data_IF_796526632191
#
_entry.id   IF_796526632191
#
_cell.length_a   1.000
_cell.length_b   1.000
_cell.length_c   1.000
_cell.angle_alpha   90.00
_cell.angle_beta   90.00
_cell.angle_gamma   90.00
#
_symmetry.space_group_name_H-M   'P 1'
#
loop_
_entity.id
_entity.type
_entity.pdbx_description
1 polymer ?
#
# COMPACT_ATOMS: atom_id res chain seq x y z
N UNK A 1 15.94 -22.34 -17.03
CA UNK A 1 15.71 -20.68 -17.30
C UNK A 1 14.65 -20.14 -17.05
N UNK A 2 13.94 -18.87 -15.45
CA UNK A 2 12.91 -18.97 -15.79
C UNK A 2 12.32 -18.02 -17.01
N UNK A 3 10.89 -18.16 -16.75
CA UNK A 3 10.22 -17.66 -18.10
C UNK A 3 10.27 -16.39 -18.09
N UNK A 4 10.02 -15.61 -19.73
CA UNK A 4 9.95 -14.02 -19.30
C UNK A 4 9.19 -13.02 -18.53
N UNK A 5 7.91 -13.49 -18.38
CA UNK A 5 7.05 -12.92 -17.73
C UNK A 5 7.87 -13.31 -16.04
N UNK A 6 8.09 -14.17 -15.58
CA UNK A 6 8.20 -14.34 -14.09
C UNK A 6 9.91 -13.49 -13.90
N UNK A 7 10.64 -13.64 -14.78
CA UNK A 7 11.96 -12.67 -14.68
C UNK A 7 11.64 -11.12 -14.35
N UNK A 8 10.32 -10.76 -15.42
CA UNK A 8 10.24 -9.78 -15.44
C UNK A 8 8.97 -8.95 -13.90
N UNK A 9 8.60 -9.74 -13.99
CA UNK A 9 7.74 -9.87 -12.34
C UNK A 9 8.69 -9.48 -11.12
N UNK A 10 9.71 -10.57 -10.77
CA UNK A 10 10.40 -10.40 -9.92
C UNK A 10 11.51 -9.24 -10.14
N UNK A 11 11.71 -9.15 -11.35
CA UNK A 11 12.82 -7.77 -11.71
C UNK A 11 12.19 -6.48 -11.07
N UNK A 12 10.60 -6.54 -10.80
CA UNK A 12 10.18 -5.16 -10.43
C UNK A 12 9.99 -5.83 -8.74
N UNK A 13 9.65 -7.25 -8.72
CA UNK A 13 8.71 -6.86 -7.17
C UNK A 13 10.33 -6.62 -6.09
N UNK A 14 11.15 -7.18 -6.53
CA UNK A 14 12.51 -7.91 -5.22
C UNK A 14 12.67 -6.00 -5.14
N UNK A 15 12.63 -5.08 -5.47
CA UNK A 15 12.84 -3.37 -5.39
C UNK A 15 11.77 -3.33 -4.47
N UNK A 16 10.59 -3.59 -4.48
CA UNK A 16 9.28 -3.07 -3.92
C UNK A 16 9.27 -3.69 -3.05
N UNK A 17 9.73 -5.14 -2.46
CA UNK A 17 9.60 -6.04 -1.69
C UNK A 17 10.58 -5.55 -0.56
N UNK A 18 11.99 -4.73 -1.11
CA UNK A 18 13.03 -4.35 0.26
C UNK A 18 12.78 -2.82 0.35
N UNK A 19 11.70 -1.96 -0.50
CA UNK A 19 11.35 -0.86 -0.16
C UNK A 19 10.43 -1.17 1.44
N UNK A 20 9.42 -2.03 0.70
CA UNK A 20 8.55 -2.01 1.71
C UNK A 20 9.03 -2.74 3.40
N UNK A 21 9.96 -3.62 3.36
CA UNK A 21 10.95 -3.90 4.30
C UNK A 21 11.40 -3.20 5.48
N UNK A 22 11.76 -1.51 4.77
CA UNK A 22 12.21 -0.43 5.37
C UNK A 22 11.13 0.13 5.99
N UNK A 23 10.09 -0.11 6.05
CA UNK A 23 8.77 0.80 6.71
C UNK A 23 8.78 0.76 8.28
N UNK A 24 8.87 -0.90 9.03
CA UNK A 24 9.14 -1.26 10.06
C UNK A 24 10.11 -1.05 10.57
N UNK A 25 11.51 -0.86 10.02
CA UNK A 25 12.82 -0.09 10.85
C UNK A 25 12.58 1.32 11.01
N UNK A 26 11.87 2.04 10.05
CA UNK A 26 11.70 3.65 10.37
C UNK A 26 10.89 3.84 11.89
N UNK A 27 9.56 2.97 12.22
CA UNK A 27 9.03 2.51 13.37
C UNK A 27 9.41 2.67 14.58
N UNK A 28 10.33 1.01 14.34
CA UNK A 28 11.36 0.85 15.36
C UNK A 28 11.98 2.25 16.07
N UNK A 29 12.88 2.53 15.20
CA UNK A 29 13.52 4.18 15.26
C UNK A 29 12.94 5.07 15.87
N UNK A 30 11.95 5.23 15.57
CA UNK A 30 10.74 6.39 16.00
C UNK A 30 10.55 6.23 17.68
N UNK A 31 10.61 4.81 17.77
CA UNK A 31 10.06 4.77 18.94
C UNK A 31 11.01 4.27 20.02
N UNK A 32 12.02 3.73 19.34
CA UNK A 32 13.39 3.95 20.04
C UNK A 32 14.15 5.43 20.33
N UNK A 33 13.72 6.16 19.71
CA UNK A 33 14.35 7.73 19.65
C UNK A 33 13.76 8.37 21.19
N UNK A 34 12.04 8.43 20.67
CA UNK A 34 10.86 8.69 21.65
C UNK A 34 10.80 7.46 23.26
N UNK A 35 11.60 6.54 23.44
CA UNK A 35 11.25 5.68 24.25
C UNK A 35 13.23 6.32 25.13
N UNK A 36 14.00 6.97 24.81
CA UNK A 36 15.20 7.50 25.38
C UNK A 36 14.80 9.12 25.89
N UNK A 37 14.08 9.78 25.71
CA UNK A 37 13.36 11.03 26.36
C UNK A 37 13.15 11.10 27.69
N UNK A 38 13.65 12.05 28.41
CA UNK A 38 13.76 12.19 29.74
C UNK A 38 12.31 11.99 30.14
N UNK A 39 11.02 11.63 29.65
CA UNK A 39 9.68 11.47 29.96
C UNK A 39 9.16 10.38 29.14
N UNK A 40 9.04 9.17 29.82
CA UNK A 40 7.56 8.24 29.19
C UNK A 40 6.33 9.07 28.38
N UNK A 41 6.00 10.03 28.99
CA UNK A 41 4.71 10.99 28.83
C UNK A 41 5.09 11.16 27.18
N UNK A 42 6.10 11.66 26.51
CA UNK A 42 6.48 11.97 25.32
C UNK A 42 6.52 10.50 24.32
N UNK A 43 7.17 9.43 25.07
CA UNK A 43 6.64 8.07 24.19
C UNK A 43 4.62 7.75 23.91
N UNK A 44 4.15 8.22 25.27
CA UNK A 44 2.80 7.52 25.23
C UNK A 44 2.36 8.82 24.41
N UNK A 45 2.24 10.37 24.24
CA UNK A 45 1.91 11.19 23.61
C UNK A 45 1.93 10.54 22.44
N UNK A 46 3.15 10.47 21.80
CA UNK A 46 3.11 10.43 20.34
C UNK A 46 2.84 9.27 19.61
N UNK A 47 3.16 8.12 19.89
CA UNK A 47 2.89 6.76 19.94
C UNK A 47 1.14 6.70 19.33
N UNK A 48 0.64 7.20 20.75
CA UNK A 48 -1.36 7.37 20.34
C UNK A 48 -1.15 8.04 18.78
N UNK A 49 -0.51 9.71 18.82
CA UNK A 49 -0.49 10.64 17.56
C UNK A 49 -0.01 10.29 16.28
N UNK A 50 0.90 9.13 16.18
CA UNK A 50 1.77 8.18 15.14
C UNK A 50 0.75 7.14 14.91
N UNK A 51 0.48 6.06 15.57
CA UNK A 51 -0.94 5.65 15.24
C UNK A 51 -2.01 5.85 14.72
N UNK A 52 -2.62 7.08 15.16
CA UNK A 52 -3.53 7.70 14.54
C UNK A 52 -3.16 8.37 13.21
N UNK A 53 -2.08 8.72 13.02
CA UNK A 53 -2.08 9.11 11.28
C UNK A 53 -1.75 8.54 10.31
N UNK A 54 -0.86 7.29 10.93
CA UNK A 54 -0.54 6.26 10.17
C UNK A 54 -1.86 5.25 9.79
N UNK A 55 -3.03 5.42 10.64
CA UNK A 55 -4.15 4.51 9.87
C UNK A 55 -4.92 5.77 9.05
N UNK A 56 -4.62 7.02 9.13
CA UNK A 56 -5.40 7.88 8.34
C UNK A 56 -4.76 7.65 7.05
N UNK A 57 -3.45 8.05 7.04
CA UNK A 57 -2.59 7.32 5.74
C UNK A 57 -2.73 6.06 4.98
N UNK A 58 -2.68 5.15 5.71
CA UNK A 58 -3.28 4.05 5.10
C UNK A 58 -4.79 3.69 4.94
N UNK A 59 -5.73 4.26 5.43
CA UNK A 59 -7.43 4.05 4.75
C UNK A 59 -6.42 4.99 3.26
N UNK A 60 -6.12 5.90 3.24
CA UNK A 60 -5.55 6.90 1.79
C UNK A 60 -4.87 6.16 0.77
N UNK A 61 -4.49 5.09 1.46
CA UNK A 61 -3.65 4.34 0.77
C UNK A 61 -4.45 3.78 -1.07
N UNK A 62 -5.62 4.16 -1.05
CA UNK A 62 -6.81 3.61 -2.05
C UNK A 62 -5.88 4.90 -3.19
N UNK A 63 -5.68 5.97 -2.93
CA UNK A 63 -4.76 6.71 -3.91
C UNK A 63 -3.66 6.44 -4.58
N UNK A 64 -3.00 5.42 -4.15
CA UNK A 64 -1.83 4.99 -4.69
C UNK A 64 -1.97 3.81 -5.49
N UNK A 65 -3.15 2.83 -5.19
CA UNK A 65 -3.12 1.82 -5.65
C UNK A 65 -4.58 2.11 -7.19
N UNK A 66 -5.28 3.22 -6.83
CA UNK A 66 -5.90 3.61 -7.96
C UNK A 66 -4.95 4.15 -9.34
N UNK A 67 -3.61 5.16 -8.67
CA UNK A 67 -3.06 5.81 -10.02
C UNK A 67 -2.16 4.86 -10.31
N UNK A 68 -1.68 3.75 -9.39
CA UNK A 68 -0.88 2.29 -10.65
C UNK A 68 -1.68 2.01 -11.27
N UNK A 69 -2.99 1.27 -10.92
CA UNK A 69 -3.91 0.70 -12.03
C UNK A 69 -3.81 1.54 -13.42
N UNK A 70 -4.31 2.95 -13.31
CA UNK A 70 -4.59 4.05 -14.45
C UNK A 70 -3.12 4.16 -14.93
N UNK A 71 -1.90 4.22 -14.35
CA UNK A 71 -0.43 4.58 -15.13
C UNK A 71 -0.12 3.59 -15.49
N UNK A 72 -0.55 2.21 -15.00
CA UNK A 72 -0.07 0.74 -16.08
C UNK A 72 -0.73 0.84 -17.11
N UNK A 73 -2.06 1.12 -17.16
CA UNK A 73 -2.98 0.95 -18.44
C UNK A 73 -1.67 2.21 -19.31
N UNK A 74 -2.37 3.52 -19.00
CA UNK A 74 -2.08 4.23 -19.48
C UNK A 74 -0.11 4.60 -20.31
N UNK A 75 0.72 3.38 -19.42
CA UNK A 75 1.67 3.12 -20.11
C UNK A 75 1.79 1.85 -21.36
N UNK A 76 0.84 0.65 -20.55
CA UNK A 76 0.45 -0.26 -21.60
C UNK A 76 -0.46 0.45 -23.19
N UNK A 77 -1.17 1.45 -23.40
CA UNK A 77 -1.40 1.81 -24.30
C UNK A 77 -0.58 2.80 -25.32
N UNK A 78 0.38 3.36 -24.47
CA UNK A 78 1.50 4.00 -25.07
C UNK A 78 2.40 3.08 -25.88
N UNK A 79 2.95 1.65 -25.19
CA UNK A 79 3.59 1.20 -25.44
C UNK A 79 3.10 0.64 -27.02
N UNK A 80 2.10 0.51 -26.80
CA UNK A 80 1.34 -0.19 -28.10
C UNK A 80 1.22 0.77 -29.09
N UNK A 81 1.05 2.38 -29.02
CA UNK A 81 0.93 3.03 -29.94
C UNK A 81 2.40 2.72 -30.49
N UNK A 82 3.34 3.72 -29.99
CA UNK A 82 4.76 3.02 -30.55
C UNK A 82 5.07 1.92 -31.30
N UNK A 83 4.79 0.79 -31.25
CA UNK A 83 4.83 0.05 -31.86
C UNK A 83 4.08 -0.44 -33.05
N UNK A 84 3.11 0.31 -33.11
CA UNK A 84 2.30 0.54 -34.31
C UNK A 84 2.95 1.51 -35.62
N UNK A 85 3.49 2.63 -34.95
CA UNK A 85 4.10 3.38 -35.53
C UNK A 85 5.57 2.84 -36.38
N UNK A 86 6.41 2.01 -35.32
CA UNK A 86 7.75 1.69 -36.00
C UNK A 86 7.24 0.57 -36.99
N UNK A 87 6.12 -0.13 -36.70
CA UNK A 87 5.71 -1.07 -38.03
C UNK A 87 4.96 -0.43 -38.93
N UNK A 88 4.59 0.61 -38.91
CA UNK A 88 3.74 1.32 -40.25
C UNK A 88 5.32 2.14 -41.21
N UNK A 89 6.13 2.74 -40.15
CA UNK A 89 7.67 3.23 -41.04
C UNK A 89 8.37 2.14 -41.44
N UNK A 90 8.33 0.89 -41.08
CA UNK A 90 8.95 -0.09 -42.12
C UNK A 90 8.07 -0.71 -43.23
N UNK A 91 6.98 -0.55 -43.08
CA UNK A 91 5.44 -0.62 -44.26
C UNK A 91 5.61 0.22 -45.62
N UNK A 92 5.84 1.56 -45.02
CA UNK A 92 5.70 2.65 -46.17
C UNK A 92 7.60 3.30 -46.29
N UNK A 93 7.96 2.62 -47.86
CA UNK A 93 9.36 3.31 -47.96
C UNK A 93 8.99 5.01 -48.65
N UNK A 94 8.20 5.68 -48.89
CA UNK A 94 7.47 6.85 -48.72
C UNK A 94 7.60 7.91 -48.07
N UNK A 95 8.55 9.10 -48.34
CA UNK A 95 8.82 10.24 -47.19
C UNK A 95 7.93 11.23 -47.12
N UNK A 96 6.11 10.91 -46.95
CA UNK A 96 5.44 11.70 -47.12
C UNK A 96 5.21 12.17 -45.59
N UNK A 97 5.67 13.43 -45.05
CA UNK A 97 5.18 14.21 -43.66
C UNK A 97 4.03 13.97 -43.90
N UNK A 98 3.62 12.55 -43.26
CA UNK A 98 2.17 12.28 -42.32
C UNK A 98 2.35 12.95 -41.13
N UNK A 99 1.80 14.35 -41.10
CA UNK A 99 1.62 14.92 -39.71
C UNK A 99 0.62 13.26 -38.89
N UNK A 100 1.74 12.93 -38.10
CA UNK A 100 1.07 11.85 -37.40
C UNK A 100 0.20 12.55 -36.54
N UNK A 101 -1.16 12.62 -36.43
CA UNK A 101 -2.15 12.62 -35.15
C UNK A 101 -2.07 11.27 -34.44
N UNK A 102 -0.80 11.23 -33.60
CA UNK A 102 -0.59 10.43 -32.81
C UNK A 102 -1.58 10.71 -31.67
N UNK A 103 -2.21 10.01 -30.86
CA UNK A 103 -3.15 10.64 -30.20
C UNK A 103 -2.20 10.89 -28.80
N UNK A 104 -2.40 12.10 -28.71
CA UNK A 104 -1.53 12.88 -27.55
C UNK A 104 -2.21 11.95 -25.98
N UNK A 105 -1.37 10.45 -26.03
CA UNK A 105 -1.63 9.67 -24.87
C UNK A 105 -1.51 10.33 -23.62
N UNK A 106 -2.70 11.01 -23.19
CA UNK A 106 -2.30 12.11 -21.99
C UNK A 106 -1.67 11.59 -20.48
N UNK A 107 -0.10 10.76 -20.55
CA UNK A 107 0.05 10.30 -19.43
C UNK A 107 0.29 10.50 -18.27
N UNK A 108 0.31 12.27 -18.26
CA UNK A 108 0.57 13.49 -16.83
C UNK A 108 -1.32 13.58 -16.97
N UNK A 109 -2.12 13.59 -17.50
CA UNK A 109 -3.75 13.88 -17.36
C UNK A 109 -3.71 13.04 -16.35
N UNK A 110 -4.06 11.95 -16.57
CA UNK A 110 -4.51 10.85 -14.83
C UNK A 110 -3.47 11.56 -13.44
N UNK A 111 -2.41 11.25 -13.57
CA UNK A 111 -1.61 11.81 -13.06
C UNK A 111 -2.08 13.63 -12.20
N UNK A 112 -2.40 14.32 -13.36
CA UNK A 112 -2.80 15.71 -13.04
C UNK A 112 -4.01 15.65 -11.69
N UNK A 113 -5.41 15.12 -12.23
CA UNK A 113 -6.39 15.24 -11.84
C UNK A 113 -6.36 13.95 -10.65
N UNK A 114 -5.37 13.61 -10.22
CA UNK A 114 -4.92 12.64 -8.95
C UNK A 114 -4.20 13.10 -8.30
N UNK A 115 -3.27 14.20 -8.40
CA UNK A 115 -2.61 15.10 -7.76
C UNK A 115 -3.64 16.26 -6.76
N UNK A 116 -4.73 16.09 -7.79
CA UNK A 116 -5.50 17.70 -7.59
C UNK A 116 -6.68 17.00 -6.67
N UNK A 117 -6.77 15.95 -6.42
CA UNK A 117 -7.53 14.97 -6.15
C UNK A 117 -7.33 14.45 -4.35
N UNK A 118 -5.80 14.47 -4.51
CA UNK A 118 -5.12 14.37 -3.35
C UNK A 118 -4.92 15.59 -2.62
N UNK A 119 -4.80 16.68 -3.24
CA UNK A 119 -4.97 18.13 -2.65
C UNK A 119 -5.83 18.22 -1.73
N UNK A 120 -7.08 18.19 -3.13
CA UNK A 120 -8.26 18.73 -2.15
C UNK A 120 -8.59 18.23 -1.04
N UNK A 121 -8.23 16.43 -0.85
CA UNK A 121 -8.77 15.64 0.31
C UNK A 121 -7.56 16.19 1.26
N UNK A 122 -6.55 15.88 0.97
CA UNK A 122 -5.34 16.59 2.19
C UNK A 122 -5.56 18.25 2.48
N UNK A 123 -6.01 19.05 2.24
CA UNK A 123 -6.53 20.18 2.72
C UNK A 123 -7.55 20.14 3.18
N UNK A 124 -8.53 19.48 2.95
CA UNK A 124 -9.55 19.29 3.89
C UNK A 124 -9.55 18.05 4.61
N UNK A 125 -8.33 16.87 4.95
CA UNK A 125 -8.11 16.69 5.90
C UNK A 125 -7.84 17.38 7.50
N UNK A 126 -6.64 18.56 6.51
CA UNK A 126 -5.57 19.75 7.38
C UNK A 126 -6.64 20.23 8.17
N UNK A 127 -7.42 21.11 7.24
CA UNK A 127 -8.62 21.89 7.44
C UNK A 127 -9.45 21.52 8.85
N UNK A 128 -10.12 20.15 8.56
CA UNK A 128 -10.33 19.42 9.62
C UNK A 128 -9.49 19.08 10.99
N UNK A 129 -8.62 19.14 11.35
CA UNK A 129 -7.56 18.60 12.14
C UNK A 129 -7.87 18.89 13.19
N UNK A 130 -8.63 20.19 13.84
CA UNK A 130 -9.05 20.63 15.43
C UNK A 130 -9.72 19.20 15.39
N UNK A 131 -11.20 19.53 15.06
CA UNK A 131 -12.52 18.15 15.15
C UNK A 131 -11.60 16.82 15.46
N UNK A 132 -9.89 16.37 14.35
CA UNK A 132 -9.66 15.21 14.73
C UNK A 132 -9.06 14.99 16.23
N UNK A 133 -7.99 16.22 16.20
CA UNK A 133 -7.63 16.01 17.83
C UNK A 133 -8.76 16.09 19.09
N UNK A 134 -10.00 17.29 18.93
CA UNK A 134 -11.17 17.11 19.83
C UNK A 134 -11.94 15.48 19.93
N UNK A 135 -11.84 14.55 18.94
CA UNK A 135 -12.36 13.52 19.31
C UNK A 135 -10.94 12.45 19.73
N UNK A 136 -9.68 12.97 19.32
CA UNK A 136 -8.88 11.88 19.90
C UNK A 136 -8.76 12.31 21.50
N UNK A 137 -8.71 13.76 21.90
CA UNK A 137 -9.04 13.48 23.43
C UNK A 137 -10.31 13.58 23.73
N UNK A 138 -11.08 13.14 23.14
CA UNK A 138 -12.24 12.26 24.01
C UNK A 138 -12.29 10.71 24.50
N UNK A 139 -10.97 10.10 23.25
CA UNK A 139 -10.94 8.83 23.50
C UNK A 139 -10.30 8.62 24.19
N UNK A 140 -8.85 9.62 24.54
CA UNK A 140 -7.88 9.32 25.07
C UNK A 140 -8.05 9.47 26.81
N UNK A 141 -7.17 9.31 27.86
CA UNK A 141 -7.51 9.60 28.77
C UNK A 141 -5.91 10.22 29.33
N UNK A 142 -5.58 10.51 28.49
CA UNK A 142 -3.82 11.35 28.40
C UNK A 142 -4.07 13.24 28.86
N UNK A 143 -3.71 13.36 29.62
CA UNK A 143 -2.94 14.83 30.37
C UNK A 143 -1.75 15.01 30.66
N UNK A 144 -1.88 16.11 30.96
CA UNK A 144 -0.42 16.88 31.07
C UNK A 144 0.22 17.00 29.86
N UNK A 145 1.59 16.63 30.19
CA UNK A 145 2.56 16.45 28.72
C UNK A 145 2.78 15.42 28.03
N UNK A 146 1.55 14.16 28.41
CA UNK A 146 1.50 13.66 27.14
C UNK A 146 0.04 13.82 26.49
N UNK A 147 -0.72 14.44 27.06
CA UNK A 147 -1.35 15.33 25.86
C UNK A 147 -1.15 16.42 25.01
N UNK A 148 -0.27 17.66 25.84
CA UNK A 148 0.89 18.06 24.68
C UNK A 148 1.40 17.32 23.92
N UNK A 149 2.23 16.38 23.94
CA UNK A 149 3.20 15.77 23.38
C UNK A 149 2.20 14.71 22.07
N UNK A 150 0.96 14.48 22.24
CA UNK A 150 -0.33 13.82 21.21
C UNK A 150 -0.55 15.29 20.74
N UNK A 151 -1.05 16.24 20.77
CA UNK A 151 -1.26 17.48 20.43
C UNK A 151 -0.30 17.76 19.55
N UNK A 152 1.08 18.03 19.83
CA UNK A 152 2.39 19.01 18.98
C UNK A 152 2.53 17.38 17.52
N UNK A 153 2.53 16.68 17.93
CA UNK A 153 2.60 15.77 16.95
C UNK A 153 1.81 15.58 16.37
N UNK A 154 0.52 15.87 16.55
CA UNK A 154 -0.49 15.21 15.10
C UNK A 154 -0.72 16.88 14.95
N UNK A 155 -0.82 17.61 15.08
CA UNK A 155 -0.61 19.18 14.66
C UNK A 155 0.35 18.98 13.54
N UNK A 156 1.23 19.27 13.66
CA UNK A 156 2.72 18.77 12.71
C UNK A 156 2.32 18.07 11.38
N UNK A 157 1.72 16.92 11.69
CA UNK A 157 1.72 16.01 10.89
C UNK A 157 0.14 16.25 9.99
N UNK A 158 -0.77 16.80 10.66
CA UNK A 158 -1.42 17.29 10.05
C UNK A 158 -1.76 18.21 8.65
N UNK A 159 -0.66 19.36 9.16
CA UNK A 159 -0.48 20.31 8.30
C UNK A 159 0.34 19.94 6.79
N UNK A 160 1.17 18.14 7.55
CA UNK A 160 1.74 18.12 5.81
C UNK A 160 0.99 16.85 5.47
N UNK A 161 -0.16 16.21 5.62
CA UNK A 161 -1.25 15.29 4.95
C UNK A 161 -1.02 15.82 3.91
N UNK A 162 -1.57 16.80 2.99
CA UNK A 162 -1.36 17.23 1.47
C UNK A 162 -0.07 16.44 0.98
N UNK A 163 1.11 16.83 1.35
CA UNK A 163 2.43 16.18 0.76
C UNK A 163 2.35 14.72 1.02
N UNK A 164 1.84 14.41 2.21
CA UNK A 164 1.68 12.82 2.11
C UNK A 164 1.20 11.74 0.99
N UNK A 165 -0.47 12.46 1.02
CA UNK A 165 -1.45 11.93 0.10
C UNK A 165 -1.05 12.21 -1.55
N UNK A 166 -0.29 13.34 -1.92
CA UNK A 166 0.33 13.58 -2.98
C UNK A 166 1.98 12.23 -3.04
N UNK A 167 2.39 12.46 -2.10
CA UNK A 167 3.48 10.60 -2.28
C UNK A 167 2.79 10.08 -2.74
N UNK A 168 1.36 9.50 -2.15
CA UNK A 168 0.56 8.21 -2.59
C UNK A 168 0.56 8.14 -3.73
N UNK A 169 0.37 9.58 -4.34
CA UNK A 169 -0.30 9.57 -5.90
C UNK A 169 0.99 9.42 -6.70
N UNK A 170 2.29 9.89 -6.43
CA UNK A 170 3.41 9.86 -7.07
C UNK A 170 3.95 8.39 -6.97
N UNK A 171 4.21 8.00 -5.84
CA UNK A 171 4.74 6.47 -5.55
C UNK A 171 3.73 5.76 -6.83
N UNK A 172 2.31 5.62 -6.51
CA UNK A 172 1.57 4.98 -7.54
C UNK A 172 1.48 5.04 -8.90
N UNK A 173 1.99 6.31 -9.47
CA UNK A 173 1.84 6.13 -10.89
C UNK A 173 3.84 5.91 -11.10
N UNK A 174 5.03 5.84 -10.78
CA UNK A 174 6.14 5.69 -11.23
C UNK A 174 5.89 4.06 -10.37
N UNK A 175 4.94 3.24 -9.67
CA UNK A 175 5.29 2.01 -9.71
C UNK A 175 4.51 1.08 -11.14
N UNK A 176 3.40 1.97 -11.50
CA UNK A 176 2.50 1.74 -12.57
C UNK A 176 3.26 2.15 -14.24
N UNK A 177 4.53 2.91 -14.12
CA UNK A 177 5.27 3.23 -15.39
C UNK A 177 6.30 2.33 -14.96
N UNK A 178 5.76 1.64 -14.01
CA UNK A 178 7.32 0.12 -13.95
C UNK A 178 8.89 1.13 -13.56
N UNK A 179 8.83 1.63 -13.04
CA UNK A 179 9.71 2.96 -12.10
C UNK A 179 10.25 2.08 -10.86
N UNK A 180 10.16 0.37 -10.83
CA UNK A 180 10.61 0.08 -9.51
C UNK A 180 11.59 0.58 -8.78
N UNK A 181 12.68 0.66 -9.23
CA UNK A 181 14.57 1.20 -8.62
C UNK A 181 13.98 2.16 -8.02
N UNK A 182 13.53 3.95 -8.82
CA UNK A 182 13.48 4.58 -8.30
C UNK A 182 12.59 4.70 -6.69
N UNK A 183 11.36 4.06 -7.13
CA UNK A 183 10.45 3.91 -5.62
C UNK A 183 11.25 3.30 -4.96
N UNK A 184 12.15 2.14 -4.97
CA UNK A 184 12.81 1.73 -3.89
C UNK A 184 13.81 2.61 -3.41
N UNK A 185 14.73 3.49 -4.19
CA UNK A 185 15.69 4.54 -3.70
C UNK A 185 14.90 6.01 -3.01
N UNK A 186 13.58 6.22 -3.29
CA UNK A 186 12.78 7.26 -2.92
C UNK A 186 13.01 6.90 -1.40
N UNK A 187 12.01 5.49 -1.18
CA UNK A 187 11.40 4.98 0.21
C UNK A 187 12.68 4.94 1.40
N UNK A 188 13.66 3.96 0.56
CA UNK A 188 15.11 3.57 1.74
C UNK A 188 15.80 5.48 1.71
N UNK A 189 16.02 6.25 0.84
CA UNK A 189 16.45 7.38 0.99
C UNK A 189 15.82 8.23 2.27
N UNK A 190 14.76 8.77 1.49
CA UNK A 190 13.47 9.45 2.81
C UNK A 190 13.42 8.37 3.92
N UNK A 191 13.54 7.02 4.00
CA UNK A 191 13.43 6.65 5.37
C UNK A 191 14.52 6.70 6.15
N UNK A 192 15.80 6.64 5.55
CA UNK A 192 17.51 7.02 5.39
C UNK A 192 17.60 8.66 6.24
N UNK A 193 17.06 9.39 5.64
CA UNK A 193 17.19 10.79 6.07
C UNK A 193 16.01 11.07 7.35
N UNK A 194 14.94 10.32 7.19
CA UNK A 194 14.34 10.49 8.82
C UNK A 194 14.98 9.94 10.05
N UNK A 195 15.49 8.96 9.90
CA UNK A 195 16.09 8.27 11.02
C UNK A 195 17.28 9.42 11.33
N UNK A 196 17.99 9.81 10.18
CA UNK A 196 19.28 10.83 10.69
C UNK A 196 18.79 12.12 11.21
N UNK A 197 17.37 12.65 10.99
CA UNK A 197 16.80 13.94 11.04
C UNK A 197 16.16 13.62 12.76
N UNK A 198 15.53 12.65 12.99
CA UNK A 198 14.77 11.91 14.35
C UNK A 198 16.49 12.26 15.36
N UNK A 199 17.51 11.31 15.09
CA UNK A 199 18.52 11.74 15.77
C UNK A 199 19.13 13.22 16.44
N UNK A 200 19.05 14.06 14.92
CA UNK A 200 19.51 15.50 15.15
C UNK A 200 18.41 16.26 15.83
N UNK A 201 17.13 16.25 15.42
CA UNK A 201 15.77 17.09 15.61
C UNK A 201 15.45 16.51 17.17
N UNK A 202 15.30 15.10 17.19
CA UNK A 202 15.05 15.41 18.83
C UNK A 202 15.79 14.62 19.84
N UNK A 203 17.13 14.41 19.64
CA UNK A 203 17.94 14.24 20.37
C UNK A 203 18.93 15.52 20.33
N UNK A 204 19.67 15.38 19.49
CA UNK A 204 21.10 16.52 19.54
C UNK A 204 19.70 18.09 19.82
N UNK A 205 19.04 18.47 19.08
CA UNK A 205 18.99 19.74 18.87
C UNK A 205 17.27 20.03 20.35
N UNK A 206 17.22 18.98 20.92
CA UNK A 206 15.78 18.67 22.10
C UNK A 206 14.64 19.17 22.34
N UNK A 207 14.37 18.94 20.60
CA UNK A 207 13.13 19.33 20.01
C UNK A 207 11.91 18.04 20.09
N UNK A 208 12.67 17.02 21.23
CA UNK A 208 11.53 16.11 21.41
C UNK A 208 10.80 15.43 20.82
N UNK A 209 9.30 15.49 21.06
CA UNK A 209 8.06 15.07 20.24
C UNK A 209 8.11 15.75 18.82
N UNK A 210 8.30 17.28 19.05
CA UNK A 210 8.24 17.78 17.40
C UNK A 210 9.63 17.26 17.07
N UNK A 211 10.55 17.13 17.41
CA UNK A 211 11.83 16.88 16.35
C UNK A 211 11.21 15.53 15.92
N UNK A 212 10.58 14.83 16.06
CA UNK A 212 10.44 13.60 15.58
C UNK A 212 8.93 13.84 14.46
N UNK A 213 8.48 14.74 14.65
CA UNK A 213 7.12 15.17 13.98
C UNK A 213 7.92 16.03 12.62
N UNK A 214 8.82 16.85 12.81
CA UNK A 214 9.42 17.38 11.60
C UNK A 214 10.51 16.30 11.03
N UNK A 215 11.07 15.75 11.37
CA UNK A 215 11.76 14.72 11.12
C UNK A 215 11.01 14.01 9.53
N UNK A 216 9.95 13.10 10.09
CA UNK A 216 8.94 12.97 8.78
C UNK A 216 8.30 13.84 8.16
N UNK A 217 8.22 14.94 8.45
CA UNK A 217 7.80 16.42 7.43
C UNK A 217 8.94 16.18 6.20
N UNK A 218 10.02 16.63 6.80
CA UNK A 218 11.36 16.79 6.09
C UNK A 218 11.65 15.67 5.36
N UNK A 219 11.50 14.41 5.48
CA UNK A 219 11.88 13.18 4.65
C UNK A 219 10.70 13.11 3.63
N UNK A 220 9.07 13.31 4.24
CA UNK A 220 7.93 13.47 3.35
C UNK A 220 8.34 14.42 2.03
N UNK A 221 8.58 15.72 2.23
CA UNK A 221 9.23 16.58 1.22
C UNK A 221 10.34 16.23 0.45
N UNK A 222 11.16 15.46 0.99
CA UNK A 222 12.42 15.15 0.24
C UNK A 222 12.00 13.76 -0.73
N UNK A 223 11.45 13.06 -0.10
CA UNK A 223 10.59 12.14 -1.33
C UNK A 223 9.74 12.35 -2.37
N UNK A 224 8.68 13.69 -2.03
CA UNK A 224 8.17 14.18 -3.22
C UNK A 224 9.19 14.58 -4.35
N UNK A 225 10.19 15.94 -3.93
CA UNK A 225 10.90 16.12 -4.74
C UNK A 225 11.82 15.11 -5.53
N UNK A 226 12.06 13.86 -5.00
CA UNK A 226 12.94 13.06 -5.34
C UNK A 226 11.86 12.22 -6.71
N UNK A 227 10.52 12.14 -6.29
CA UNK A 227 9.28 11.64 -7.03
C UNK A 227 9.41 12.56 -8.28
N UNK A 228 9.04 14.03 -7.89
CA UNK A 228 8.92 14.55 -8.98
C UNK A 228 10.36 15.18 -10.47
N UNK A 229 11.16 14.98 -9.42
CA UNK A 229 12.70 15.15 -10.09
C UNK A 229 12.59 13.66 -11.25
N UNK A 230 12.48 12.38 -10.36
CA UNK A 230 12.63 11.47 -11.46
C UNK A 230 11.48 11.56 -12.67
N UNK A 231 10.28 12.32 -12.40
CA UNK A 231 9.41 11.79 -13.65
C UNK A 231 9.54 13.40 -14.61
N UNK A 232 10.25 14.52 -14.08
CA UNK A 232 10.72 15.11 -14.75
C UNK A 232 11.36 14.74 -15.71
N UNK A 233 12.68 13.89 -14.97
CA UNK A 233 13.95 13.48 -15.94
C UNK A 233 13.28 12.49 -17.00
N UNK A 234 12.29 11.49 -16.77
CA UNK A 234 11.63 10.57 -17.61
C UNK A 234 11.28 11.46 -18.90
N UNK A 235 10.24 12.49 -18.53
CA UNK A 235 9.54 12.88 -19.49
C UNK A 235 11.08 13.85 -20.65
N UNK A 236 11.61 14.67 -20.24
CA UNK A 236 12.46 15.24 -21.05
C UNK A 236 13.34 14.33 -21.78
N UNK A 237 13.76 13.42 -21.30
CA UNK A 237 14.71 12.01 -21.93
C UNK A 237 13.46 11.64 -23.06
N UNK A 238 12.30 12.00 -23.25
CA UNK A 238 11.19 11.73 -24.47
C UNK A 238 10.41 12.80 -24.74
N UNK A 239 11.16 13.67 -25.07
CA UNK A 239 9.67 15.07 -25.36
C UNK A 239 9.19 14.87 -26.61
N UNK A 240 9.09 14.29 -27.19
CA UNK A 240 7.88 13.92 -27.85
C UNK A 240 6.42 12.80 -27.42
N UNK A 241 6.62 12.38 -26.21
CA UNK A 241 6.02 12.05 -25.48
C UNK A 241 5.39 13.48 -24.64
N UNK A 242 6.29 13.83 -24.32
CA UNK A 242 6.01 15.32 -23.37
C UNK A 242 4.86 16.76 -23.45
N UNK A 243 3.82 16.36 -23.79
CA UNK A 243 3.03 17.59 -23.89
C UNK A 243 2.97 17.61 -22.23
N UNK A 244 4.39 18.42 -22.01
CA UNK A 244 3.49 19.54 -20.54
C UNK A 244 2.45 20.55 -20.49
N UNK A 245 1.66 19.69 -21.07
CA UNK A 245 0.12 20.85 -20.76
C UNK A 245 -0.18 19.27 -19.28
N UNK A 246 0.35 19.98 -18.58
CA UNK A 246 -0.53 20.00 -17.15
C UNK A 246 -1.88 20.35 -17.04
N UNK A 247 -2.49 20.97 -17.99
CA UNK A 247 -3.83 21.14 -18.29
C UNK A 247 -4.28 21.38 -19.85
N UNK A 248 -4.16 20.42 -20.76
CA UNK A 248 -4.53 20.02 -21.81
C UNK A 248 -5.87 20.61 -22.08
N UNK A 249 -6.79 20.94 -23.11
CA UNK A 249 -7.89 20.94 -23.40
C UNK A 249 -8.71 19.58 -22.79
N UNK A 250 -8.61 18.70 -23.17
CA UNK A 250 -9.05 17.16 -22.80
C UNK A 250 -8.93 17.13 -20.97
N UNK A 251 -8.01 17.59 -20.34
CA UNK A 251 -7.84 17.84 -18.51
C UNK A 251 -9.42 18.40 -18.20
N UNK A 252 -9.86 18.77 -18.58
CA UNK A 252 -11.40 19.33 -18.15
C UNK A 252 -12.80 18.36 -18.08
N UNK A 253 -12.31 17.29 -18.89
CA UNK A 253 -13.28 16.30 -19.10
C UNK A 253 -14.20 15.94 -18.19
N UNK A 254 -15.13 15.95 -17.50
CA UNK A 254 -15.68 15.53 -16.36
C UNK A 254 -15.99 13.99 -16.24
N UNK A 255 -16.18 13.23 -17.29
CA UNK A 255 -16.04 12.04 -17.41
C UNK A 255 -14.82 11.16 -16.74
N UNK A 256 -13.41 12.01 -17.37
CA UNK A 256 -12.57 11.23 -17.10
C UNK A 256 -11.82 11.56 -15.16
N UNK A 257 -12.70 12.42 -14.52
CA UNK A 257 -12.90 12.64 -13.49
C UNK A 257 -13.87 11.75 -12.56
N UNK A 258 -14.91 11.81 -13.02
CA UNK A 258 -15.84 10.68 -12.44
C UNK A 258 -15.51 9.39 -12.29
N UNK A 259 -14.81 9.07 -13.73
CA UNK A 259 -13.88 7.55 -13.53
C UNK A 259 -12.86 7.04 -12.11
N UNK A 260 -11.92 8.45 -12.36
CA UNK A 260 -11.03 8.10 -11.04
C UNK A 260 -11.42 8.41 -9.70
N UNK A 261 -12.73 9.41 -9.36
CA UNK A 261 -13.25 9.12 -7.90
C UNK A 261 -13.86 8.20 -7.96
N UNK A 262 -14.97 7.24 -8.86
CA UNK A 262 -15.76 6.16 -8.95
C UNK A 262 -14.77 4.99 -8.34
N UNK A 263 -13.25 4.76 -8.76
CA UNK A 263 -12.17 3.83 -8.91
C UNK A 263 -12.11 4.10 -6.80
N UNK A 264 -11.62 5.26 -6.97
CA UNK A 264 -11.17 5.86 -5.77
C UNK A 264 -12.49 5.31 -4.33
N UNK A 265 -13.55 5.88 -4.29
CA UNK A 265 -14.72 5.77 -4.09
C UNK A 265 -14.93 3.64 -3.54
N UNK A 266 -14.65 3.11 -4.50
CA UNK A 266 -14.87 1.81 -4.26
C UNK A 266 -13.44 1.02 -3.79
N UNK A 267 -12.21 1.89 -3.74
CA UNK A 267 -10.79 0.87 -3.15
C UNK A 267 -11.23 1.82 -2.03
N UNK A 268 -11.49 3.16 -1.25
CA UNK A 268 -11.75 3.21 -0.33
C UNK A 268 -12.71 2.49 0.64
N UNK A 269 -13.87 2.58 0.14
CA UNK A 269 -15.15 1.17 0.68
C UNK A 269 -14.35 -0.29 1.00
N UNK A 270 -13.68 -0.86 0.27
CA UNK A 270 -12.68 -1.89 0.80
C UNK A 270 -11.81 -1.46 1.74
N UNK A 271 -10.80 -0.29 1.94
CA UNK A 271 -9.79 -0.03 2.80
C UNK A 271 -10.67 -0.08 4.13
N UNK A 272 -11.64 0.67 4.00
CA UNK A 272 -12.79 0.38 5.35
C UNK A 272 -13.14 -0.81 5.62
N UNK A 273 -13.65 -1.50 5.19
CA UNK A 273 -13.99 -2.92 5.46
C UNK A 273 -12.92 -3.98 6.39
N UNK A 274 -11.82 -3.65 5.57
CA UNK A 274 -10.27 -4.65 6.10
C UNK A 274 -10.21 -3.79 7.10
N UNK A 275 -9.55 -2.50 7.50
CA UNK A 275 -9.66 -1.87 8.51
C UNK A 275 -10.91 -2.16 9.98
N UNK A 276 -12.24 -2.19 9.67
CA UNK A 276 -12.56 -2.57 10.58
C UNK A 276 -12.62 -3.98 11.06
N UNK A 277 -12.24 -4.79 10.31
CA UNK A 277 -11.86 -6.49 10.59
C UNK A 277 -10.47 -6.14 11.33
N UNK A 278 -9.49 -5.43 11.19
CA UNK A 278 -8.59 -5.15 11.89
C UNK A 278 -8.66 -5.03 13.25
N UNK A 279 -9.37 -3.47 12.91
CA UNK A 279 -10.17 -2.70 14.56
C UNK A 279 -10.77 -3.79 15.30
N UNK A 280 -11.89 -4.47 14.91
CA UNK A 280 -12.71 -5.83 15.45
C UNK A 280 -11.45 -6.74 16.24
N UNK A 281 -10.93 -6.98 15.66
CA UNK A 281 -9.21 -7.61 16.22
C UNK A 281 -9.13 -7.38 16.88
N UNK A 282 -8.43 -5.87 17.10
CA UNK A 282 -7.77 -5.21 18.25
C UNK A 282 -8.71 -4.78 19.29
N UNK A 283 -9.56 -4.46 18.90
CA UNK A 283 -10.71 -4.35 20.28
C UNK A 283 -10.98 -5.55 21.17
N UNK A 284 -11.86 -6.64 20.36
CA UNK A 284 -12.06 -7.66 20.99
C UNK A 284 -11.34 -8.61 21.86
N UNK A 285 -9.72 -8.62 20.52
CA UNK A 285 -8.91 -9.09 21.41
C UNK A 285 -8.29 -8.87 22.60
N UNK A 286 -8.77 -7.23 23.26
CA UNK A 286 -8.28 -6.95 24.38
C UNK A 286 -9.01 -6.51 25.25
N UNK A 287 -10.47 -7.66 24.94
CA UNK A 287 -11.15 -7.67 26.09
C UNK A 287 -11.15 -9.24 26.69
N UNK A 288 -10.06 -10.09 26.10
CA UNK A 288 -9.95 -11.29 26.26
C UNK A 288 -9.45 -11.55 27.54
N UNK A 289 -8.57 -10.27 27.68
CA UNK A 289 -7.33 -10.12 28.64
C UNK A 289 -6.28 -9.74 28.30
N UNK A 290 -5.20 -9.29 29.12
CA UNK A 290 -3.96 -8.60 29.35
C UNK A 290 -3.02 -9.70 28.61
N UNK A 291 -2.77 -10.53 29.04
CA UNK A 291 -2.28 -11.59 28.12
C UNK A 291 -2.53 -11.59 26.94
N UNK A 292 -3.77 -12.09 26.35
CA UNK A 292 -4.00 -12.32 24.94
C UNK A 292 -3.68 -11.24 24.25
N UNK A 293 -4.30 -9.89 24.66
CA UNK A 293 -3.81 -8.60 23.73
C UNK A 293 -2.21 -8.28 23.77
N UNK A 294 -1.50 -8.99 24.43
CA UNK A 294 0.10 -9.23 24.18
C UNK A 294 0.36 -9.94 23.18
N UNK A 295 -0.34 -11.24 23.34
CA UNK A 295 -0.18 -12.13 22.35
C UNK A 295 -1.03 -11.75 20.60
N UNK A 296 -1.95 -11.09 20.44
CA UNK A 296 -2.18 -10.60 19.74
C UNK A 296 -1.43 -9.71 18.86
N UNK A 297 -0.65 -8.77 20.02
CA UNK A 297 0.15 -7.52 19.22
C UNK A 297 1.63 -8.80 18.53
N UNK A 298 1.43 -9.33 19.51
CA UNK A 298 2.64 -10.34 18.75
C UNK A 298 2.52 -10.70 17.48
N UNK A 299 1.71 -11.46 17.12
CA UNK A 299 0.66 -12.15 16.15
C UNK A 299 0.46 -11.16 15.10
N UNK A 300 0.33 -10.12 15.23
CA UNK A 300 -0.12 -8.81 14.20
C UNK A 300 1.30 -8.60 13.42
N UNK A 301 2.38 -8.82 14.48
CA UNK A 301 3.53 -8.38 13.44
C UNK A 301 3.79 -9.41 12.63
N UNK A 302 3.67 -10.97 12.68
CA UNK A 302 3.70 -11.61 11.61
C UNK A 302 3.03 -11.71 10.32
N UNK A 303 1.71 -11.10 10.55
CA UNK A 303 0.56 -10.63 9.88
C UNK A 303 1.22 -9.47 8.81
N UNK A 304 1.92 -8.61 9.80
CA UNK A 304 2.00 -7.20 9.12
C UNK A 304 3.58 -7.76 8.29
N UNK A 305 4.02 -8.69 8.66
CA UNK A 305 5.73 -8.79 7.80
C UNK A 305 5.00 -9.43 6.29
N UNK A 306 3.95 -10.69 6.96
CA UNK A 306 3.73 -11.31 5.42
C UNK A 306 3.11 -10.34 4.41
N UNK A 307 2.05 -9.47 4.84
CA UNK A 307 1.40 -8.43 4.02
C UNK A 307 2.16 -7.52 3.37
N UNK A 308 3.45 -6.84 4.13
CA UNK A 308 4.58 -6.09 3.50
C UNK A 308 5.40 -6.73 2.37
N UNK A 309 5.41 -8.13 2.19
CA UNK A 309 6.25 -8.89 1.41
C UNK A 309 5.62 -9.28 0.01
N UNK A 310 4.25 -9.45 0.61
CA UNK A 310 3.51 -10.40 -0.29
C UNK A 310 2.66 -8.84 -1.09
N UNK A 311 2.15 -7.19 -0.31
CA UNK A 311 2.27 -6.09 -1.23
C UNK A 311 3.78 -5.90 -2.74
N UNK A 312 4.43 -6.23 -1.89
CA UNK A 312 5.69 -5.67 -2.51
C UNK A 312 5.88 -7.05 -4.26
N UNK A 313 5.51 -8.08 -3.92
CA UNK A 313 5.11 -8.60 -5.29
C UNK A 313 4.07 -8.60 -5.86
N UNK A 314 2.86 -8.01 -5.30
CA UNK A 314 1.65 -7.34 -6.00
C UNK A 314 1.30 -5.69 -6.63
N UNK A 315 2.67 -5.09 -6.01
CA UNK A 315 3.00 -4.08 -6.92
C UNK A 315 3.41 -4.37 -8.26
N UNK A 316 4.57 -5.38 -8.46
CA UNK A 316 4.78 -5.50 -9.30
C UNK A 316 3.50 -6.25 -10.80
N UNK A 317 2.78 -6.86 -10.05
CA UNK A 317 1.64 -7.66 -10.41
C UNK A 317 0.99 -6.31 -11.09
N UNK A 318 0.70 -5.69 -10.26
CA UNK A 318 -0.53 -4.25 -10.37
C UNK A 318 0.42 -4.09 -11.98
N UNK A 319 1.49 -3.72 -12.23
CA UNK A 319 1.97 -3.08 -13.24
C UNK A 319 2.38 -3.64 -14.13
N UNK A 320 2.61 -4.94 -14.58
CA UNK A 320 2.37 -5.98 -15.52
C UNK A 320 1.79 -6.04 -16.08
N UNK A 321 0.06 -6.34 -15.45
CA UNK A 321 -1.09 -6.66 -15.94
C UNK A 321 -1.70 -5.58 -16.22
N UNK A 322 -1.59 -4.31 -15.64
CA UNK A 322 -2.60 -2.73 -15.61
C UNK A 322 -1.48 -2.56 -17.40
N UNK A 323 -0.13 -2.77 -17.61
CA UNK A 323 0.30 -2.63 -19.20
C UNK A 323 -0.53 -3.76 -20.57
N UNK A 324 -0.58 -5.03 -20.05
CA UNK A 324 -0.99 -5.72 -20.80
C UNK A 324 -2.52 -5.43 -21.24
N UNK A 325 -3.19 -4.66 -20.01
CA UNK A 325 -4.69 -4.67 -19.97
C UNK A 325 -4.73 -3.35 -21.42
N UNK A 326 -3.88 -2.43 -20.67
CA UNK A 326 -3.76 -0.87 -21.47
C UNK A 326 -3.43 -1.13 -22.93
N UNK A 327 -2.24 -2.72 -23.39
CA UNK A 327 -2.29 -2.96 -24.53
C UNK A 327 -3.07 -3.37 -25.31
N UNK A 328 -4.41 -4.13 -24.67
CA UNK A 328 -5.30 -5.13 -24.95
C UNK A 328 -4.97 -6.15 -25.35
N UNK A 329 -3.84 -6.58 -24.87
CA UNK A 329 -3.15 -8.14 -25.23
C UNK A 329 -4.05 -9.24 -24.37
N UNK A 330 -5.08 -9.81 -24.64
CA UNK A 330 -5.74 -10.70 -23.50
C UNK A 330 -4.68 -11.54 -23.55
N UNK A 331 -3.53 -12.33 -24.56
CA UNK A 331 -2.78 -13.37 -24.31
C UNK A 331 -1.64 -13.31 -23.51
N UNK A 332 -1.25 -12.16 -23.60
CA UNK A 332 0.09 -11.64 -22.95
C UNK A 332 -0.32 -11.39 -21.06
N UNK A 333 -1.79 -10.81 -21.25
CA UNK A 333 -2.21 -10.12 -19.84
C UNK A 333 -2.53 -12.04 -18.69
N UNK A 334 -3.19 -12.63 -19.87
CA UNK A 334 -3.36 -14.53 -18.80
C UNK A 334 -2.12 -14.95 -19.16
N UNK A 335 -0.85 -14.22 -19.58
CA UNK A 335 0.49 -15.16 -19.11
C UNK A 335 0.99 -14.79 -17.93
N UNK A 336 0.74 -13.09 -17.83
CA UNK A 336 1.44 -12.61 -16.92
C UNK A 336 0.25 -12.40 -15.30
N UNK A 337 -0.56 -12.95 -16.06
CA UNK A 337 -1.26 -13.65 -14.65
C UNK A 337 -1.50 -14.93 -13.61
N UNK A 338 -0.86 -15.72 -14.86
CA UNK A 338 -0.65 -17.16 -14.38
C UNK A 338 1.04 -17.23 -13.77
N UNK A 339 1.92 -16.28 -14.12
CA UNK A 339 3.14 -16.10 -13.58
C UNK A 339 3.26 -15.34 -12.23
N UNK A 340 2.02 -14.51 -12.15
CA UNK A 340 1.75 -13.95 -11.00
C UNK A 340 1.63 -14.58 -10.10
N UNK A 341 0.39 -15.77 -10.24
CA UNK A 341 -0.30 -16.79 -9.48
C UNK A 341 1.63 -17.71 -8.70
N UNK A 342 2.07 -18.17 -9.91
CA UNK A 342 3.28 -18.86 -9.26
C UNK A 342 4.24 -18.02 -8.73
N UNK A 343 4.56 -16.77 -8.74
CA UNK A 343 5.76 -16.20 -8.09
C UNK A 343 5.03 -16.01 -6.83
N UNK A 344 3.87 -15.29 -6.45
CA UNK A 344 2.85 -14.68 -5.58
C UNK A 344 2.85 -16.30 -4.30
N UNK A 345 2.67 -17.63 -5.26
CA UNK A 345 3.01 -18.61 -4.05
C UNK A 345 3.82 -19.47 -3.67
N UNK A 346 5.44 -19.21 -4.48
CA UNK A 346 6.73 -19.80 -4.16
C UNK A 346 6.84 -18.35 -3.01
N UNK A 347 6.27 -16.90 -3.16
CA UNK A 347 6.82 -16.50 -1.69
C UNK A 347 5.95 -16.84 -0.21
N UNK A 348 4.70 -17.04 -0.87
CA UNK A 348 3.88 -17.80 0.16
C UNK A 348 4.28 -19.38 0.84
N UNK A 349 5.05 -19.94 0.22
CA UNK A 349 5.87 -20.75 0.47
C UNK A 349 6.88 -20.84 1.41
N UNK A 350 7.95 -19.91 0.73
CA UNK A 350 8.86 -19.51 1.43
C UNK A 350 8.53 -18.33 2.63
N UNK A 351 7.60 -17.89 2.81
CA UNK A 351 7.10 -17.34 4.39
C UNK A 351 7.04 -18.14 5.36
N UNK A 352 6.12 -19.76 4.63
CA UNK A 352 6.11 -20.57 5.46
C UNK A 352 7.09 -21.29 6.24
N UNK A 353 7.84 -21.42 5.45
CA UNK A 353 9.37 -22.28 5.48
C UNK A 353 9.70 -21.23 6.67
N UNK A 354 10.13 -20.31 6.74
CA UNK A 354 10.70 -18.96 7.43
C UNK A 354 9.79 -18.78 8.76
N UNK A 355 8.61 -19.24 8.54
CA UNK A 355 8.42 -19.29 10.48
C UNK A 355 7.96 -20.57 10.51
N UNK A 356 7.60 -21.96 9.70
CA UNK A 356 8.30 -23.16 10.26
C UNK A 356 9.31 -23.39 11.24
N UNK A 357 10.30 -22.69 10.94
CA UNK A 357 11.66 -22.64 11.26
C UNK A 357 12.21 -21.82 12.41
N UNK A 358 11.83 -20.42 12.19
CA UNK A 358 11.77 -19.45 12.82
C UNK A 358 10.98 -18.55 13.73
N UNK A 359 10.03 -19.52 13.79
CA UNK A 359 8.80 -18.97 14.67
C UNK A 359 8.81 -18.64 16.09
N UNK A 360 9.73 -19.87 16.60
CA UNK A 360 9.98 -19.34 18.42
C UNK A 360 11.15 -18.60 18.17
N UNK A 361 12.17 -18.32 17.61
CA UNK A 361 13.50 -16.93 17.71
C UNK A 361 12.76 -15.89 17.29
N UNK A 362 11.83 -15.69 16.12
CA UNK A 362 10.73 -14.35 16.16
C UNK A 362 10.62 -14.18 17.49
N UNK A 363 9.49 -15.17 18.01
CA UNK A 363 8.90 -14.38 19.81
C UNK A 363 9.71 -14.27 20.58
N UNK A 364 11.19 -14.75 20.76
CA UNK A 364 11.93 -14.75 21.84
C UNK A 364 12.13 -13.30 20.92
N UNK A 365 12.43 -12.82 19.96
CA UNK A 365 13.00 -11.72 19.60
C UNK A 365 11.90 -10.47 20.36
N UNK A 366 10.50 -10.69 19.86
CA UNK A 366 9.55 -9.92 20.34
C UNK A 366 8.93 -9.49 21.89
N UNK A 367 9.42 -10.86 22.54
CA UNK A 367 9.21 -10.97 24.17
C UNK A 367 10.08 -11.51 24.94
N UNK A 368 10.65 -11.10 25.95
CA UNK A 368 11.33 -11.77 26.94
C UNK A 368 10.29 -12.55 27.91
N UNK A 369 8.77 -12.31 28.02
CA UNK A 369 7.75 -12.96 28.62
C UNK A 369 7.93 -14.00 28.27
N UNK A 370 8.20 -15.60 29.64
CA UNK A 370 7.66 -16.90 29.27
C UNK A 370 6.02 -17.38 28.86
N UNK A 371 5.25 -16.54 29.73
CA UNK A 371 3.55 -16.67 29.39
C UNK A 371 3.03 -16.17 28.80
N UNK A 372 3.80 -14.90 27.70
CA UNK A 372 3.08 -14.81 26.60
C UNK A 372 3.68 -15.68 25.25
N UNK A 373 5.03 -15.86 25.41
CA UNK A 373 5.63 -16.83 24.43
C UNK A 373 4.64 -18.07 24.39
N UNK A 374 4.56 -18.86 25.70
CA UNK A 374 3.91 -19.92 25.89
C UNK A 374 2.31 -20.55 24.99
N UNK A 375 1.67 -18.87 25.74
CA UNK A 375 0.54 -18.96 25.32
C UNK A 375 0.48 -18.55 23.56
N UNK A 376 1.42 -17.92 22.90
CA UNK A 376 1.38 -17.94 21.56
C UNK A 376 2.05 -19.00 20.58
N UNK A 377 2.48 -19.15 21.28
CA UNK A 377 2.86 -20.85 20.66
C UNK A 377 1.69 -22.11 20.10
N UNK A 378 0.21 -21.49 20.68
CA UNK A 378 -0.98 -22.17 20.53
C UNK A 378 -1.59 -22.04 19.39
N UNK A 379 -1.18 -20.65 18.78
CA UNK A 379 -1.16 -20.20 17.31
C UNK A 379 -0.38 -20.41 16.10
N UNK A 380 0.75 -21.84 16.26
CA UNK A 380 1.68 -21.47 15.13
C UNK A 380 1.14 -22.78 14.17
N UNK A 381 0.17 -23.09 14.08
CA UNK A 381 -0.60 -23.47 13.10
C UNK A 381 -1.19 -22.56 12.18
N UNK A 382 -1.69 -21.79 12.86
CA UNK A 382 -2.54 -20.50 11.89
C UNK A 382 -1.69 -19.52 11.58
N UNK A 383 -0.50 -19.10 12.08
CA UNK A 383 0.97 -18.41 11.58
C UNK A 383 1.13 -19.38 10.31
N UNK A 384 1.18 -20.02 10.22
CA UNK A 384 2.03 -21.57 9.51
C UNK A 384 0.49 -21.27 8.29
N UNK A 385 -0.04 -21.30 8.33
CA UNK A 385 -1.55 -21.70 7.58
C UNK A 385 -1.57 -20.01 6.28
N UNK A 386 -1.60 -18.78 7.25
CA UNK A 386 -1.68 -17.22 6.87
C UNK A 386 -1.10 -17.02 5.53
N UNK A 387 0.08 -17.38 5.33
CA UNK A 387 0.83 -16.56 4.12
C UNK A 387 0.45 -17.57 2.76
N UNK A 388 0.23 -19.01 2.97
CA UNK A 388 -0.43 -19.80 2.20
C UNK A 388 -1.56 -19.67 1.95
N UNK A 389 -2.43 -18.80 2.61
CA UNK A 389 -4.16 -18.68 2.41
C UNK A 389 -4.34 -16.99 1.43
N UNK A 390 -3.09 -16.12 2.33
CA UNK A 390 -2.99 -15.01 2.05
C UNK A 390 -2.95 -14.69 0.87
N UNK A 391 -1.29 -15.24 0.39
CA UNK A 391 -1.11 -14.96 -0.98
C UNK A 391 -1.90 -14.89 -2.13
N UNK A 392 -3.21 -15.77 -2.17
CA UNK A 392 -4.01 -15.92 -2.80
C UNK A 392 -4.62 -14.52 -3.09
N UNK A 393 -5.15 -13.54 -2.06
CA UNK A 393 -5.75 -12.39 -2.05
C UNK A 393 -5.19 -10.75 -2.48
N UNK A 394 -3.59 -11.01 -1.58
CA UNK A 394 -2.96 -10.15 -2.07
C UNK A 394 -2.70 -9.86 -3.69
N UNK A 395 -1.95 -11.65 -4.30
CA UNK A 395 -2.26 -11.44 -5.87
C UNK A 395 -3.59 -11.36 -6.53
N UNK A 396 -4.71 -11.58 -6.38
CA UNK A 396 -5.59 -11.41 -6.72
C UNK A 396 -5.98 -9.68 -6.98
N UNK A 397 -5.42 -8.91 -5.60
CA UNK A 397 -5.78 -7.45 -6.14
C UNK A 397 -4.63 -6.96 -6.25
N UNK A 398 -3.29 -7.05 -6.57
CA UNK A 398 -2.56 -6.61 -7.29
C UNK A 398 -3.38 -6.90 -9.06
N UNK A 399 -3.63 -7.98 -9.52
CA UNK A 399 -4.53 -8.39 -10.49
C UNK A 399 -5.69 -6.94 -10.99
N UNK A 400 -5.84 -7.25 -9.73
CA UNK A 400 -7.63 -6.76 -9.98
C UNK A 400 -7.57 -4.96 -9.99
N UNK A 401 -5.95 -4.41 -9.18
CA UNK A 401 -5.54 -3.03 -9.49
C UNK A 401 -4.91 -2.74 -10.73
N UNK A 402 -4.20 -3.72 -11.50
CA UNK A 402 -3.82 -3.52 -12.86
C UNK A 402 -4.67 -3.54 -13.85
N UNK A 403 -6.33 -4.01 -12.93
CA UNK A 403 -7.24 -4.20 -14.38
C UNK A 403 -8.26 -2.46 -14.21
N UNK A 404 -7.79 -2.08 -13.33
CA UNK A 404 -8.54 -1.44 -12.95
C UNK A 404 -10.08 -1.32 -12.19
N UNK A 405 -10.55 -2.64 -11.62
CA UNK A 405 -11.96 -3.22 -11.33
C UNK A 405 -12.17 -3.08 -9.93
N UNK A 406 -12.46 -2.03 -9.28
CA UNK A 406 -12.37 -1.71 -7.99
C UNK A 406 -13.77 -2.07 -7.25
N UNK A 407 -14.51 -1.81 -8.33
CA UNK A 407 -16.13 -2.53 -7.92
C UNK A 407 -15.81 -3.99 -7.27
N UNK A 408 -15.33 -4.57 -8.20
CA UNK A 408 -15.14 -6.25 -7.93
C UNK A 408 -14.41 -6.29 -6.64
N UNK A 409 -13.42 -5.67 -6.11
CA UNK A 409 -12.61 -5.66 -5.39
C UNK A 409 -13.46 -5.05 -4.30
N UNK A 410 -13.98 -4.41 -3.84
CA UNK A 410 -15.16 -3.76 -3.02
C UNK A 410 -16.29 -4.65 -2.85
N UNK A 411 -16.77 -5.48 -3.67
CA UNK A 411 -17.49 -6.01 -3.63
C UNK A 411 -17.11 -7.82 -2.59
N UNK A 412 -16.11 -8.15 -3.43
CA UNK A 412 -15.28 -9.01 -2.42
C UNK A 412 -15.24 -8.74 -1.43
N UNK A 413 -14.32 -7.74 -0.95
CA UNK A 413 -14.19 -7.47 0.38
C UNK A 413 -15.49 -7.10 1.20
N UNK A 414 -16.68 -6.52 0.82
CA UNK A 414 -18.06 -6.49 1.22
C UNK A 414 -18.13 -8.02 1.93
N UNK A 415 -18.34 -9.20 0.83
CA UNK A 415 -18.57 -10.16 1.56
C UNK A 415 -17.80 -11.34 2.10
N UNK A 416 -16.65 -10.97 2.14
CA UNK A 416 -15.53 -11.35 3.01
C UNK A 416 -14.81 -10.98 4.21
N UNK A 417 -15.66 -9.47 4.54
CA UNK A 417 -16.00 -9.14 6.21
C UNK A 417 -17.18 -9.86 6.34
N UNK A 418 -17.94 -9.85 5.58
CA UNK A 418 -19.87 -10.77 6.21
C UNK A 418 -19.82 -12.34 6.69
N UNK A 419 -18.90 -12.59 5.29
CA UNK A 419 -19.20 -14.43 5.63
C UNK A 419 -17.55 -14.66 6.04
N UNK A 420 -17.13 -14.39 5.50
CA UNK A 420 -15.30 -14.79 5.94
C UNK A 420 -14.83 -14.30 7.18
N UNK A 421 -15.04 -13.05 7.68
CA UNK A 421 -14.97 -12.55 8.99
C UNK A 421 -15.37 -12.53 10.09
N UNK A 422 -16.69 -12.33 9.74
CA UNK A 422 -18.16 -12.02 10.46
C UNK A 422 -18.81 -13.37 10.85
N UNK A 423 -18.82 -13.92 9.83
CA UNK A 423 -19.23 -15.41 9.70
C UNK A 423 -18.62 -16.61 10.53
N UNK A 424 -17.28 -16.48 9.98
CA UNK A 424 -16.22 -17.39 10.81
C UNK A 424 -16.01 -17.39 12.53
N UNK A 425 -15.82 -15.67 12.81
CA UNK A 425 -15.62 -15.16 13.83
C UNK A 425 -17.38 -16.00 14.86
N UNK A 426 -18.23 -16.33 14.22
CA UNK A 426 -19.53 -16.18 15.07
C UNK A 426 -19.44 -17.99 15.18
N UNK A 427 -19.43 -18.52 14.34
CA UNK A 427 -19.23 -19.91 13.71
C UNK A 427 -18.20 -20.61 14.96
N UNK A 428 -17.07 -20.05 15.38
CA UNK A 428 -15.43 -20.45 16.08
C UNK A 428 -15.44 -19.47 17.34
N UNK A 429 -16.87 -19.17 17.50
CA UNK A 429 -16.75 -18.38 18.74
C UNK A 429 -16.78 -18.58 20.42
N UNK A 430 -16.26 -19.73 20.04
CA UNK A 430 -16.65 -20.83 21.37
C UNK A 430 -14.99 -20.78 22.05
N UNK A 431 -14.03 -20.83 20.84
CA UNK A 431 -12.76 -20.53 20.62
C UNK A 431 -11.87 -19.85 21.39
N UNK A 432 -13.05 -18.49 21.65
CA UNK A 432 -12.11 -17.12 22.37
C UNK A 432 -11.04 -16.69 21.38
N UNK A 433 -10.37 -16.16 22.02
CA UNK A 433 -9.10 -15.61 21.20
C UNK A 433 -8.84 -16.03 19.98
N UNK A 434 -8.97 -17.24 20.11
CA UNK A 434 -8.13 -18.06 18.90
C UNK A 434 -9.25 -18.05 17.34
N UNK A 435 -10.56 -17.68 17.95
CA UNK A 435 -11.96 -16.98 16.80
C UNK A 435 -11.25 -16.08 15.88
N UNK A 436 -10.64 -15.27 16.57
CA UNK A 436 -10.23 -13.57 15.90
C UNK A 436 -9.46 -14.36 14.84
N UNK A 437 -8.48 -15.18 14.77
CA UNK A 437 -7.55 -15.87 14.19
C UNK A 437 -8.06 -16.34 13.31
N UNK A 438 -8.68 -17.22 13.22
CA UNK A 438 -10.05 -17.87 12.23
C UNK A 438 -10.75 -17.17 11.23
N UNK A 439 -11.34 -16.02 12.15
CA UNK A 439 -11.96 -15.34 11.33
C UNK A 439 -10.66 -14.50 10.46
N UNK A 440 -10.30 -14.37 10.85
CA UNK A 440 -8.85 -13.13 9.63
C UNK A 440 -8.57 -14.52 8.37
N UNK A 441 -7.70 -15.66 8.92
CA UNK A 441 -7.96 -16.98 7.87
C UNK A 441 -9.46 -16.61 6.94
N UNK A 442 -10.34 -16.90 7.34
CA UNK A 442 -11.23 -16.54 6.55
C UNK A 442 -11.95 -15.47 5.94
N UNK A 443 -11.35 -14.37 6.06
CA UNK A 443 -11.17 -12.95 5.39
C UNK A 443 -10.56 -13.28 4.57
N UNK A 444 -9.40 -13.91 4.67
CA UNK A 444 -8.17 -13.72 3.77
C UNK A 444 -8.78 -14.96 2.42
N UNK A 445 -9.07 -16.10 3.23
CA UNK A 445 -9.77 -17.20 2.10
C UNK A 445 -10.72 -17.19 1.19
N UNK A 446 -12.01 -16.31 1.81
CA UNK A 446 -13.06 -15.76 0.96
C UNK A 446 -12.69 -14.76 0.12
N UNK A 447 -11.82 -13.48 0.15
CA UNK A 447 -11.37 -13.02 -0.59
C UNK A 447 -10.80 -13.62 -1.82
N UNK A 448 -9.53 -14.47 -1.29
CA UNK A 448 -9.24 -15.52 -2.65
C UNK A 448 -10.20 -16.45 -3.38
N UNK A 449 -11.62 -16.78 -2.76
CA UNK A 449 -12.36 -17.56 -3.57
C UNK A 449 -13.54 -16.60 -4.35
N UNK A 450 -14.04 -15.54 -3.79
CA UNK A 450 -14.09 -14.08 -4.39
C UNK A 450 -13.66 -14.07 -5.73
N UNK A 451 -13.09 -13.31 -5.37
CA UNK A 451 -11.56 -12.60 -6.65
C UNK A 451 -11.30 -13.94 -7.75
N UNK A 452 -11.22 -15.13 -7.28
CA UNK A 452 -10.69 -15.98 -8.04
C UNK A 452 -11.68 -16.95 -9.07
N UNK A 453 -12.88 -17.02 -8.22
CA UNK A 453 -14.20 -17.28 -9.38
C UNK A 453 -14.45 -16.13 -10.39
N UNK A 454 -14.45 -14.88 -9.66
CA UNK A 454 -14.60 -14.08 -11.09
C UNK A 454 -13.75 -13.77 -11.56
N UNK A 455 -12.33 -14.13 -11.40
CA UNK A 455 -11.27 -13.82 -12.45
C UNK A 455 -11.47 -15.06 -13.32
N UNK A 456 -11.66 -16.59 -13.53
CA UNK A 456 -11.99 -17.54 -14.13
C UNK A 456 -13.06 -17.52 -14.86
N UNK A 457 -14.36 -16.92 -14.26
CA UNK A 457 -15.85 -16.63 -14.79
C UNK A 457 -15.25 -15.08 -16.36
N UNK A 458 -14.53 -14.65 -15.88
CA UNK A 458 -14.30 -13.23 -16.81
C UNK A 458 -13.15 -13.17 -17.67
N UNK A 459 -12.22 -13.39 -17.30
CA UNK A 459 -11.04 -13.47 -18.19
C UNK A 459 -10.23 -14.76 -18.68
N UNK A 460 -11.10 -15.87 -18.29
CA UNK A 460 -10.28 -17.29 -18.74
C UNK A 460 -10.16 -17.28 -20.12
N UNK A 461 -9.02 -17.83 -21.00
CA UNK A 461 -8.64 -17.80 -22.35
C UNK A 461 -10.06 -18.57 -22.79
N UNK A 462 -10.94 -19.22 -21.59
CA UNK A 462 -12.24 -20.52 -22.21
C UNK A 462 -13.07 -19.80 -22.69
N UNK A 463 -13.12 -18.16 -22.09
CA UNK A 463 -13.87 -17.43 -22.54
C UNK A 463 -14.49 -16.39 -23.65
N UNK A 464 -13.69 -16.85 -24.66
CA UNK A 464 -13.63 -16.43 -25.92
C UNK A 464 -12.89 -17.43 -27.30
#
# INVERSE_FOLDING_TARGET
MLSDPIKKILTLAIPMILANLSQPLLGLVDTAVLGHLDSPAFLAGAAVGAFFISQLLWICGFLRMSMTGLSAQSFGLFNAAIAREADTQQHTHQSTSIQTNTPKIGRLDDLSRACIIAMILGMGLMLASPFWLELLFGWTTLSGLAAQSLSDYVVIRFYNVPVALLNLVLIGYLVGQQQARLVMTIQIVGNALNIALNLVLAVYLDMAVKGVAYATVISEWAMLLMALSGIYRATIKAPHLASFALFSEQWRTLAKFKRILSLNRDLFLRSIFLQGCLAFVTYRGARYGVTEAAVNAILMQFFIIIALGLDGIAYAIEAVVGESEGKTDKRQRWRYIIASIQCSSVLGIVFCFIFAFGFDQILHLLTAQSNIISAAQAYYWIILALPLIAHWCYCLDGIYIGLTRGDVMRNSMFISALFGFMGVYVLTSQYDNMALWFALLGLQAMRGITLGWHLKRHYSISSY
#
